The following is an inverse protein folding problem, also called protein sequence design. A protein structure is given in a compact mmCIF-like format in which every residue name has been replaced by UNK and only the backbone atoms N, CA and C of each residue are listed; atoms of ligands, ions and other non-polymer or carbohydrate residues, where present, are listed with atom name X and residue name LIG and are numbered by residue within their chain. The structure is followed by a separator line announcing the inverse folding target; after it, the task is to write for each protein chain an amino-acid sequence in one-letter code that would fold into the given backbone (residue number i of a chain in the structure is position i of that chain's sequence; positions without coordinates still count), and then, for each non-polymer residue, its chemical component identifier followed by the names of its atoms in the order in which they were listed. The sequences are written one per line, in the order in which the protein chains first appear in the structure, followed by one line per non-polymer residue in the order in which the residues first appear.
data_IF_804478751399
#
_entry.id   IF_804478751399
#
_cell.length_a   1.000
_cell.length_b   1.000
_cell.length_c   1.000
_cell.angle_alpha   90.00
_cell.angle_beta   90.00
_cell.angle_gamma   90.00
#
_symmetry.space_group_name_H-M   'P 1'
#
loop_
_entity.id
_entity.type
_entity.pdbx_description
1 polymer ?
#
# COMPACT_ATOMS: atom_id res chain seq x y z
N UNK A 1 -8.49 -9.84 24.05
CA UNK A 1 -7.50 -9.46 25.00
C UNK A 1 -6.41 -9.54 23.77
N UNK A 2 -5.40 -8.62 24.15
CA UNK A 2 -4.35 -8.10 23.50
C UNK A 2 -3.04 -9.15 23.68
N UNK A 3 -2.94 -10.16 22.64
CA UNK A 3 -1.93 -11.44 22.55
C UNK A 3 -0.36 -10.67 23.14
N UNK A 4 0.07 -10.92 24.16
CA UNK A 4 1.79 -10.13 24.36
C UNK A 4 2.13 -10.59 23.55
N UNK A 5 2.94 -9.73 22.68
CA UNK A 5 3.83 -10.39 21.56
C UNK A 5 4.95 -11.28 22.44
N UNK A 6 5.13 -12.32 21.22
CA UNK A 6 6.23 -13.77 21.88
C UNK A 6 7.95 -12.85 22.19
N UNK A 7 7.88 -11.78 21.75
CA UNK A 7 9.29 -11.07 22.26
C UNK A 7 9.26 -9.91 23.22
N UNK A 8 8.68 -10.07 24.36
CA UNK A 8 8.29 -9.37 25.42
C UNK A 8 8.95 -10.14 26.31
N UNK A 9 10.11 -9.73 27.33
CA UNK A 9 10.32 -10.55 28.60
C UNK A 9 9.77 -9.76 29.57
N UNK A 10 9.95 -10.90 30.75
CA UNK A 10 9.32 -10.06 32.19
C UNK A 10 10.35 -9.52 32.74
N UNK A 11 9.85 -8.19 32.94
CA UNK A 11 10.88 -6.93 33.39
C UNK A 11 11.54 -6.23 33.47
N UNK A 12 10.74 -5.91 31.41
CA UNK A 12 11.36 -5.02 30.69
C UNK A 12 10.23 -4.25 30.77
N UNK A 13 10.31 -2.48 30.33
CA UNK A 13 9.43 -1.33 30.33
C UNK A 13 9.02 -1.20 28.82
N UNK A 14 7.95 -1.40 28.50
CA UNK A 14 7.49 -1.56 26.71
C UNK A 14 7.04 -0.08 27.14
N UNK A 15 7.38 1.28 26.53
CA UNK A 15 6.85 2.30 26.19
C UNK A 15 6.34 2.13 25.06
N UNK A 16 4.91 3.16 24.38
CA UNK A 16 4.77 3.70 23.11
C UNK A 16 4.93 2.42 21.97
N UNK A 17 4.08 1.25 22.65
CA UNK A 17 3.25 0.13 21.66
C UNK A 17 2.24 0.70 21.14
N UNK A 18 2.69 0.47 19.93
CA UNK A 18 1.26 0.64 19.04
C UNK A 18 0.45 -0.70 18.70
N UNK A 19 -0.71 -0.86 18.97
CA UNK A 19 -1.56 -2.34 18.78
C UNK A 19 -0.82 -3.16 17.47
N UNK A 20 -0.53 -4.03 18.05
CA UNK A 20 -0.31 -4.93 16.78
C UNK A 20 -1.48 -5.62 16.14
N UNK A 21 -1.05 -5.35 14.83
CA UNK A 21 -2.19 -6.25 13.75
C UNK A 21 -1.63 -7.40 13.36
N UNK A 22 -2.66 -8.23 12.65
CA UNK A 22 -2.41 -9.90 12.32
C UNK A 22 -2.12 -8.98 10.91
N UNK A 23 -1.23 -9.63 10.42
CA UNK A 23 -1.03 -9.48 8.82
C UNK A 23 -1.44 -10.06 8.20
N UNK A 24 -2.24 -11.69 8.88
CA UNK A 24 -2.79 -12.04 8.22
C UNK A 24 -4.23 -11.74 8.01
N UNK A 25 -4.93 -10.67 8.83
CA UNK A 25 -6.28 -10.05 8.27
C UNK A 25 -5.84 -8.80 7.03
N UNK A 26 -4.80 -8.73 7.06
CA UNK A 26 -4.57 -7.34 5.56
C UNK A 26 -5.40 -8.18 4.75
N UNK A 27 -5.91 -7.17 3.88
CA UNK A 27 -6.61 -7.41 2.24
C UNK A 27 -5.78 -6.32 1.55
N UNK A 28 -5.45 -7.35 0.24
CA UNK A 28 -4.97 -6.53 -0.99
C UNK A 28 -6.47 -5.42 -1.65
N UNK A 29 -5.84 -4.10 -1.28
CA UNK A 29 -6.52 -3.05 -2.09
C UNK A 29 -6.25 -2.53 -3.54
N UNK A 30 -5.01 -2.90 -4.05
CA UNK A 30 -4.72 -2.87 -5.65
C UNK A 30 -3.54 -4.46 -5.55
N UNK A 31 -3.91 -4.66 -6.86
CA UNK A 31 -3.32 -5.53 -7.44
C UNK A 31 -2.60 -5.25 -8.55
N UNK A 32 -1.07 -6.29 -8.85
CA UNK A 32 -0.23 -5.72 -9.49
C UNK A 32 -1.19 -5.81 -10.72
N UNK A 33 0.20 -5.14 -12.00
CA UNK A 33 -0.86 -5.23 -13.46
C UNK A 33 -0.54 -6.61 -14.29
N UNK A 34 0.43 -7.80 -13.73
CA UNK A 34 0.17 -9.44 -13.50
C UNK A 34 0.58 -10.09 -12.73
N UNK A 35 0.76 -11.12 -13.27
CA UNK A 35 0.75 -13.05 -12.12
C UNK A 35 3.24 -12.75 -12.09
N UNK A 36 3.42 -13.51 -11.06
CA UNK A 36 4.34 -13.76 -10.73
C UNK A 36 5.69 -12.87 -10.37
N UNK A 37 6.96 -13.32 -10.25
CA UNK A 37 8.44 -12.54 -10.26
C UNK A 37 8.18 -11.50 -10.64
N UNK A 38 8.54 -10.53 -10.10
CA UNK A 38 8.81 -9.31 -10.56
C UNK A 38 7.54 -8.30 -11.01
N UNK A 39 6.40 -8.76 -10.52
CA UNK A 39 5.46 -7.62 -11.02
C UNK A 39 4.86 -7.35 -9.39
N UNK A 40 4.70 -6.29 -9.23
CA UNK A 40 4.31 -5.53 -8.04
C UNK A 40 3.53 -4.31 -8.42
N UNK A 41 2.55 -4.51 -6.99
CA UNK A 41 1.24 -2.50 -7.06
C UNK A 41 2.11 -2.50 -5.48
N UNK A 42 2.60 -1.45 -5.36
CA UNK A 42 2.70 -1.11 -3.55
C UNK A 42 3.68 0.28 -3.43
N UNK A 43 4.75 0.45 -2.87
CA UNK A 43 5.24 1.56 -2.28
C UNK A 43 4.08 2.75 -2.09
N UNK A 44 3.21 2.62 -1.34
CA UNK A 44 2.30 3.10 -1.22
C UNK A 44 2.14 4.27 -0.45
N UNK A 45 1.49 5.34 -0.56
CA UNK A 45 1.53 6.95 0.33
C UNK A 45 -0.31 6.55 0.22
N UNK A 46 -0.79 6.67 1.42
CA UNK A 46 -2.53 6.95 1.60
C UNK A 46 -2.66 7.96 3.25
N UNK A 47 -3.51 8.72 3.20
CA UNK A 47 -4.00 9.47 3.39
C UNK A 47 -5.69 9.70 3.50
N UNK A 48 -6.62 10.17 4.56
CA UNK A 48 -7.66 10.69 4.70
C UNK A 48 -7.60 12.51 4.57
N UNK A 49 -8.50 12.52 3.80
CA UNK A 49 -9.53 14.18 3.90
C UNK A 49 -10.24 14.26 4.35
N UNK A 50 -10.32 14.80 5.26
CA UNK A 50 -11.72 15.03 5.84
C UNK A 50 -12.47 16.05 5.29
N UNK A 51 -12.18 16.58 4.37
CA UNK A 51 -12.94 17.56 3.94
C UNK A 51 -13.70 16.99 3.14
N UNK A 52 -13.00 16.18 1.81
CA UNK A 52 -14.31 14.79 0.62
C UNK A 52 -14.44 13.71 1.40
N UNK A 53 -14.67 13.59 2.79
CA UNK A 53 -14.24 12.56 3.51
C UNK A 53 -13.81 11.48 2.47
N UNK A 54 -12.54 11.22 2.29
CA UNK A 54 -12.26 9.94 1.38
C UNK A 54 -10.49 9.66 1.56
N UNK A 55 -10.66 8.40 1.26
CA UNK A 55 -9.49 8.02 1.30
C UNK A 55 -8.21 8.41 -0.18
N UNK A 56 -7.22 8.77 0.15
CA UNK A 56 -6.51 8.93 -1.11
C UNK A 56 -4.99 7.91 -0.97
N UNK A 57 -4.84 7.32 -2.42
CA UNK A 57 -4.02 5.96 -2.02
C UNK A 57 -2.88 6.44 -3.25
N UNK A 58 -2.11 6.75 -3.12
CA UNK A 58 -0.74 7.01 -4.20
C UNK A 58 0.11 5.60 -4.05
N UNK A 59 0.24 5.04 -5.46
CA UNK A 59 0.89 4.22 -5.82
C UNK A 59 1.65 3.71 -6.64
N UNK A 60 2.65 2.29 -6.87
CA UNK A 60 3.28 2.09 -7.93
C UNK A 60 2.91 1.06 -8.40
N UNK A 61 2.98 0.79 -9.46
CA UNK A 61 3.00 -0.13 -10.57
C UNK A 61 4.79 -0.43 -11.34
N UNK A 62 4.84 -2.07 -10.81
CA UNK A 62 6.12 -2.38 -11.74
C UNK A 62 6.03 -3.35 -13.04
N UNK A 63 6.86 -3.80 -13.67
CA UNK A 63 6.69 -5.22 -14.31
C UNK A 63 8.29 -5.79 -14.09
N UNK A 64 8.27 -7.52 -14.49
CA UNK A 64 10.01 -7.79 -14.40
C UNK A 64 10.66 -6.93 -14.95
N UNK A 65 11.94 -7.25 -14.94
CA UNK A 65 13.18 -6.27 -15.15
C UNK A 65 13.53 -6.39 -16.46
N UNK A 66 13.23 -7.69 -17.29
CA UNK A 66 13.63 -8.12 -18.14
C UNK A 66 12.36 -7.88 -19.15
N UNK A 67 11.50 -7.38 -18.72
CA UNK A 67 10.75 -6.18 -19.65
C UNK A 67 10.52 -4.94 -19.74
N UNK A 68 11.81 -4.37 -18.53
CA UNK A 68 12.53 -3.01 -19.09
C UNK A 68 12.44 -2.46 -17.89
N UNK A 69 12.61 -1.09 -17.91
CA UNK A 69 12.42 -0.64 -16.64
C UNK A 69 11.42 0.63 -16.63
N UNK A 70 10.68 1.33 -15.51
CA UNK A 70 9.47 1.91 -15.40
C UNK A 70 8.51 1.20 -15.88
N UNK A 71 7.16 2.08 -15.22
CA UNK A 71 5.66 1.46 -16.08
C UNK A 71 4.91 2.86 -15.50
N UNK A 72 4.30 3.30 -14.56
CA UNK A 72 3.88 4.11 -13.92
C UNK A 72 3.05 4.29 -12.41
N UNK A 73 2.81 5.57 -12.23
CA UNK A 73 2.27 5.80 -10.80
C UNK A 73 0.72 6.08 -10.78
N UNK A 74 -0.11 5.45 -9.65
CA UNK A 74 -1.73 6.09 -9.84
C UNK A 74 -1.91 6.79 -8.33
N UNK A 75 -2.94 7.67 -8.38
CA UNK A 75 -3.69 7.59 -7.50
C UNK A 75 -4.96 7.15 -7.27
N UNK A 76 -5.74 6.62 -6.14
CA UNK A 76 -7.23 6.32 -6.44
C UNK A 76 -7.83 6.88 -5.31
N UNK A 77 -8.74 6.62 -5.42
CA UNK A 77 -9.77 7.59 -4.39
C UNK A 77 -10.52 6.21 -3.75
N UNK A 78 -11.29 6.65 -2.71
CA UNK A 78 -12.18 5.24 -1.74
C UNK A 78 -12.97 5.96 -0.64
N UNK A 79 -14.37 5.43 -0.29
CA UNK A 79 -14.93 6.14 0.66
C UNK A 79 -14.56 5.22 1.65
N UNK A 80 -14.41 3.77 1.75
CA UNK A 80 -14.49 2.84 2.98
C UNK A 80 -13.00 2.49 3.49
N UNK A 81 -11.73 2.88 2.35
CA UNK A 81 -10.68 2.62 2.28
C UNK A 81 -10.10 1.10 2.16
N UNK A 82 -11.46 0.41 1.51
CA UNK A 82 -10.97 -1.09 0.45
C UNK A 82 -11.19 -1.11 -0.25
N UNK A 83 -12.34 -0.19 -0.90
CA UNK A 83 -12.48 -0.19 -2.44
C UNK A 83 -11.77 0.42 -2.98
N UNK A 84 -10.99 1.10 -3.55
CA UNK A 84 -10.12 1.82 -4.66
C UNK A 84 -10.75 1.85 -5.94
N UNK A 85 -10.81 2.96 -6.29
CA UNK A 85 -10.81 3.62 -8.04
C UNK A 85 -9.56 4.36 -8.40
N UNK A 86 -9.17 4.31 -9.24
CA UNK A 86 -7.81 5.04 -9.94
C UNK A 86 -8.34 6.26 -10.57
N UNK A 87 -8.51 7.33 -9.76
CA UNK A 87 -8.71 9.02 -10.46
C UNK A 87 -7.82 9.82 -11.38
N UNK A 88 -6.49 9.17 -11.17
CA UNK A 88 -5.25 9.47 -12.09
C UNK A 88 -4.18 8.33 -11.95
N UNK A 89 -3.32 8.58 -13.63
CA UNK A 89 -2.41 7.46 -13.45
C UNK A 89 -1.72 8.55 -14.49
N UNK A 90 -0.23 8.50 -14.42
CA UNK A 90 1.08 8.40 -15.40
C UNK A 90 1.72 7.45 -15.87
N UNK A 91 2.00 7.16 -17.09
CA UNK A 91 3.23 6.38 -17.75
C UNK A 91 4.29 6.65 -17.56
N UNK A 92 5.03 6.23 -17.98
CA UNK A 92 6.91 6.21 -18.36
C UNK A 92 6.53 6.99 -19.59
N UNK A 93 5.64 6.69 -20.46
CA UNK A 93 5.36 7.03 -21.75
C UNK A 93 5.36 8.59 -21.89
N UNK A 94 4.59 8.96 -20.60
CA UNK A 94 4.11 10.23 -20.72
C UNK A 94 4.89 11.10 -20.30
N UNK A 95 6.20 10.79 -20.14
CA UNK A 95 7.43 11.78 -19.67
C UNK A 95 8.69 11.74 -20.63
N UNK A 96 8.59 13.18 -21.37
CA UNK A 96 9.63 13.24 -22.36
C UNK A 96 11.31 13.05 -21.53
N UNK A 97 11.58 12.13 -21.30
CA UNK A 97 12.74 11.86 -20.21
C UNK A 97 14.18 11.49 -20.74
#
# INVERSE_FOLDING_TARGET
MMAIPRWQSAGAKYYGQVPLFDAEDGVTVREPLGEGKGWWAGAPSCIFDEESGRFYLYYRVRKPRELGRGVGCRIASSEDGIAFEDIWSIGKEDLDS
#
